data_IF_532257177089
#
_entry.id   IF_532257177089
#
_cell.length_a   1.000
_cell.length_b   1.000
_cell.length_c   1.000
_cell.angle_alpha   90.00
_cell.angle_beta   90.00
_cell.angle_gamma   90.00
#
_symmetry.space_group_name_H-M   'P 1'
#
loop_
_entity.id
_entity.type
_entity.pdbx_description
1 polymer ?
#
# COMPACT_ATOMS: atom_id res chain seq x y z
N UNK A 1 10.63 14.40 4.44
CA UNK A 1 9.86 13.27 3.46
C UNK A 1 10.94 12.24 3.07
N UNK A 2 10.74 11.26 3.49
CA UNK A 2 11.21 9.87 2.46
C UNK A 2 11.02 9.99 1.16
N UNK A 3 11.66 10.05 0.52
CA UNK A 3 11.26 9.76 -0.68
C UNK A 3 12.02 8.18 -1.21
N UNK A 4 11.87 7.47 -0.35
CA UNK A 4 12.38 5.84 -0.49
C UNK A 4 11.08 4.87 -0.23
N UNK A 5 10.27 4.98 -1.13
CA UNK A 5 9.43 3.73 -1.05
C UNK A 5 9.73 2.34 -0.64
N UNK A 6 10.86 2.00 -0.73
CA UNK A 6 11.22 0.98 -0.07
C UNK A 6 11.12 0.87 1.79
N UNK A 7 11.01 1.84 2.08
CA UNK A 7 11.14 2.25 3.52
C UNK A 7 9.95 1.77 3.83
N UNK A 8 9.17 2.60 3.12
CA UNK A 8 7.73 2.62 3.68
C UNK A 8 7.21 0.90 3.38
N UNK A 9 7.40 0.08 2.50
CA UNK A 9 7.08 -0.90 2.85
C UNK A 9 7.25 -2.02 3.59
N UNK A 10 8.87 -1.46 3.68
CA UNK A 10 9.32 -2.31 4.38
C UNK A 10 8.81 -2.05 6.24
N UNK A 11 8.72 -0.96 6.04
CA UNK A 11 7.54 -1.00 7.61
C UNK A 11 6.44 -1.74 7.43
N UNK A 12 6.07 -1.42 6.70
CA UNK A 12 3.96 -2.24 6.39
C UNK A 12 4.19 -3.69 5.81
N UNK A 13 5.75 -4.05 6.22
CA UNK A 13 5.86 -5.62 5.75
C UNK A 13 5.55 -6.67 6.94
N UNK A 14 4.80 -6.06 7.95
CA UNK A 14 5.06 -7.45 9.13
C UNK A 14 3.46 -6.79 9.36
N UNK A 15 2.72 -8.10 10.00
CA UNK A 15 1.90 -7.86 10.23
C UNK A 15 1.26 -7.15 11.23
N UNK A 16 2.04 -7.36 12.26
CA UNK A 16 1.74 -6.41 13.40
C UNK A 16 1.92 -4.77 12.99
N UNK A 17 2.65 -4.81 12.42
CA UNK A 17 3.07 -2.88 11.88
C UNK A 17 1.94 -3.16 10.89
N UNK A 18 1.75 -3.93 10.06
CA UNK A 18 0.26 -3.31 9.32
C UNK A 18 -1.06 -3.19 10.06
N UNK A 19 -1.79 -4.10 11.12
CA UNK A 19 -2.51 -4.59 11.88
C UNK A 19 -2.59 -2.38 12.34
N UNK A 20 -1.49 -2.10 13.40
CA UNK A 20 -1.32 -0.77 13.64
C UNK A 20 -1.82 0.14 12.65
N UNK A 21 -1.03 0.58 11.21
CA UNK A 21 -1.52 1.36 10.62
C UNK A 21 -3.09 1.36 10.60
N UNK A 22 -3.80 0.15 9.98
CA UNK A 22 -4.98 -0.45 10.08
C UNK A 22 -5.78 0.29 11.02
N UNK A 23 -5.93 0.28 11.89
CA UNK A 23 -6.24 0.66 13.09
C UNK A 23 -6.04 2.28 13.46
N UNK A 24 -5.09 2.75 12.94
CA UNK A 24 -4.76 4.15 13.06
C UNK A 24 -5.63 5.14 11.68
N UNK A 25 -5.73 4.00 10.79
CA UNK A 25 -7.01 5.05 9.47
C UNK A 25 -8.00 4.70 9.74
N UNK A 26 -8.37 4.38 11.18
CA UNK A 26 -9.58 4.80 11.76
C UNK A 26 -10.21 5.75 12.50
N UNK A 27 -8.82 6.21 13.34
CA UNK A 27 -8.52 7.40 14.16
C UNK A 27 -6.98 7.48 15.11
N UNK A 28 -6.88 8.19 16.11
CA UNK A 28 -5.58 8.39 16.66
C UNK A 28 -6.54 6.91 17.76
N UNK A 29 -5.32 6.20 18.44
CA UNK A 29 -5.46 5.80 19.79
C UNK A 29 -4.49 5.45 20.19
N UNK A 30 -4.74 5.52 21.44
CA UNK A 30 -3.07 5.61 22.75
C UNK A 30 -2.72 4.21 22.17
N UNK A 31 -1.38 4.40 22.27
CA UNK A 31 -0.48 2.79 22.99
C UNK A 31 -0.72 2.06 23.29
N UNK A 32 -1.42 1.66 24.31
CA UNK A 32 -2.09 0.66 25.07
C UNK A 32 -3.26 0.31 24.70
N UNK A 33 -3.78 1.00 24.10
CA UNK A 33 -4.88 0.11 23.19
C UNK A 33 -4.82 -0.38 21.74
N UNK A 34 -3.42 0.10 21.67
CA UNK A 34 -3.00 -0.64 19.88
C UNK A 34 -1.94 -1.61 20.41
N UNK A 35 -1.92 -2.16 21.53
CA UNK A 35 -1.26 -3.30 22.09
C UNK A 35 -1.74 -4.29 22.51
N UNK A 36 -3.22 -4.44 23.22
CA UNK A 36 -4.29 -4.79 23.73
C UNK A 36 -4.27 -6.40 23.06
N UNK A 37 -5.12 -6.08 21.44
CA UNK A 37 -4.64 -7.13 20.54
C UNK A 37 -3.48 -8.07 20.24
N UNK A 38 -2.50 -7.74 20.44
CA UNK A 38 -1.07 -8.29 20.26
C UNK A 38 -0.51 -9.05 21.65
N UNK A 39 -0.46 -10.18 21.08
CA UNK A 39 0.38 -11.27 21.57
C UNK A 39 1.74 -11.08 21.94
N UNK A 40 2.19 -9.81 22.31
CA UNK A 40 3.46 -9.56 22.52
C UNK A 40 3.88 -8.41 23.94
N UNK A 41 5.39 -8.85 24.36
CA UNK A 41 5.29 -7.56 25.59
C UNK A 41 5.53 -6.21 25.01
N UNK A 42 5.24 -5.23 26.13
CA UNK A 42 5.15 -3.66 25.48
C UNK A 42 6.74 -3.35 24.54
N UNK A 43 7.64 -3.43 25.37
CA UNK A 43 8.66 -3.17 24.53
C UNK A 43 8.75 -3.68 22.64
N UNK A 44 8.70 -4.71 23.05
CA UNK A 44 8.28 -5.34 21.67
C UNK A 44 7.31 -4.52 20.79
N UNK A 45 6.59 -4.54 21.23
CA UNK A 45 5.48 -3.68 21.07
C UNK A 45 5.62 -2.29 20.17
N UNK A 46 6.43 -1.83 20.95
CA UNK A 46 6.92 -0.20 20.99
C UNK A 46 7.86 -0.15 20.14
N UNK A 47 8.60 -1.41 19.90
CA UNK A 47 9.83 -1.17 18.57
C UNK A 47 9.10 -1.20 17.46
N UNK A 48 8.00 -2.13 17.06
CA UNK A 48 7.36 -1.80 16.21
C UNK A 48 6.65 -0.36 15.80
N UNK A 49 6.28 0.24 16.80
CA UNK A 49 5.90 1.77 16.56
C UNK A 49 7.11 2.64 16.44
N UNK A 50 8.36 2.34 16.79
CA UNK A 50 9.45 2.99 16.45
C UNK A 50 10.03 3.01 14.60
N UNK A 51 9.37 1.76 14.26
CA UNK A 51 9.54 1.33 12.98
C UNK A 51 8.60 2.49 12.25
N UNK A 52 7.42 2.20 12.47
CA UNK A 52 6.52 3.30 11.68
C UNK A 52 7.02 4.23 12.03
N UNK A 53 7.27 5.01 12.53
CA UNK A 53 7.37 6.50 12.88
C UNK A 53 8.42 7.32 12.53
N UNK A 54 9.90 6.22 12.44
CA UNK A 54 11.05 6.04 11.74
C UNK A 54 10.73 5.93 10.39
N UNK A 55 9.94 5.38 9.17
CA UNK A 55 9.76 5.33 8.27
C UNK A 55 8.64 6.78 7.78
N UNK A 56 8.33 7.36 8.84
CA UNK A 56 7.31 8.69 8.64
C UNK A 56 5.98 8.14 8.75
N UNK A 57 5.43 7.20 8.79
CA UNK A 57 3.83 6.61 9.09
C UNK A 57 2.76 6.81 9.51
N UNK A 58 3.46 7.26 10.99
CA UNK A 58 3.09 7.52 12.00
C UNK A 58 3.95 8.59 12.83
N UNK A 59 2.90 9.47 13.89
CA UNK A 59 3.82 9.96 14.93
C UNK A 59 2.80 9.97 16.33
N UNK A 60 3.40 10.27 17.20
CA UNK A 60 2.62 10.38 18.09
C UNK A 60 2.87 11.71 19.48
N UNK A 61 1.72 11.46 20.34
CA UNK A 61 2.46 12.80 20.77
C UNK A 61 1.74 12.21 22.62
N UNK A 62 2.39 12.87 23.34
CA UNK A 62 2.43 12.26 24.88
C UNK A 62 1.50 13.02 25.89
N UNK A 63 0.31 13.07 26.20
CA UNK A 63 -0.20 14.21 26.67
C UNK A 63 -0.31 13.17 28.53
N UNK A 64 0.08 13.79 29.34
CA UNK A 64 0.32 13.18 30.75
C UNK A 64 0.89 12.35 30.59
N UNK A 65 0.00 10.79 30.89
CA UNK A 65 0.95 9.68 30.86
C UNK A 65 0.65 9.01 29.59
N UNK A 66 -0.27 9.25 28.80
CA UNK A 66 -1.05 8.82 27.39
C UNK A 66 -0.44 8.77 26.71
N UNK A 67 -0.05 8.24 26.08
CA UNK A 67 1.31 8.73 24.43
C UNK A 67 0.22 7.91 23.33
N UNK A 68 -0.28 8.93 22.51
CA UNK A 68 -1.15 8.83 21.91
C UNK A 68 -0.59 8.73 20.16
N UNK A 69 -0.99 7.65 19.51
CA UNK A 69 -0.27 7.50 17.83
C UNK A 69 -1.57 8.33 16.63
N UNK A 70 -0.84 8.69 15.96
CA UNK A 70 -2.24 9.49 14.54
C UNK A 70 -0.93 8.75 13.62
N UNK A 71 -1.96 8.71 12.53
CA UNK A 71 -1.57 8.82 11.12
C UNK A 71 -0.11 10.04 10.68
N UNK A 72 0.66 10.09 9.66
CA UNK A 72 1.30 10.77 9.55
C UNK A 72 0.70 11.03 7.77
N UNK A 73 -0.09 11.91 7.55
CA UNK A 73 -0.85 11.89 6.52
C UNK A 73 0.40 12.38 4.87
N UNK A 74 1.33 13.06 5.32
CA UNK A 74 2.41 12.85 3.66
C UNK A 74 2.95 11.65 3.71
N UNK A 75 3.16 10.41 4.34
CA UNK A 75 3.74 9.43 4.43
C UNK A 75 2.81 8.93 3.25
N UNK A 76 1.41 8.80 3.72
CA UNK A 76 0.60 7.66 2.82
C UNK A 76 -0.07 8.80 1.86
N UNK A 77 0.39 9.86 1.51
CA UNK A 77 -0.01 10.89 0.47
C UNK A 77 1.13 9.94 -0.88
N UNK A 78 2.50 10.30 0.02
CA UNK A 78 3.59 9.90 -1.01
C UNK A 78 3.29 8.16 -2.01
N UNK A 79 3.36 7.33 -0.44
CA UNK A 79 2.69 6.31 -1.30
C UNK A 79 1.58 5.91 -1.89
N UNK A 80 0.63 6.70 -1.63
CA UNK A 80 -0.45 6.35 -2.87
C UNK A 80 -0.34 7.00 -3.96
N UNK A 81 0.47 8.15 -4.11
CA UNK A 81 1.44 8.90 -5.44
C UNK A 81 2.15 7.70 -6.15
N UNK A 82 2.82 6.95 -5.28
CA UNK A 82 3.92 6.07 -6.02
C UNK A 82 2.93 4.44 -6.79
N UNK A 83 1.96 4.48 -5.95
CA UNK A 83 1.13 3.48 -6.58
C UNK A 83 0.32 4.05 -7.89
N UNK A 84 -0.42 5.08 -7.86
CA UNK A 84 -1.21 5.69 -8.78
C UNK A 84 -0.02 5.72 -10.14
N UNK A 85 1.13 6.40 -9.77
CA UNK A 85 2.16 6.22 -11.23
C UNK A 85 2.57 5.13 -11.73
N UNK A 86 2.37 3.80 -10.87
CA UNK A 86 2.85 2.98 -11.58
C UNK A 86 1.81 2.06 -12.24
N UNK A 87 0.38 2.32 -11.76
CA UNK A 87 -0.87 2.31 -12.35
C UNK A 87 -1.17 2.33 -13.64
N UNK A 88 -0.63 3.64 -13.79
CA UNK A 88 -0.84 4.39 -15.12
C UNK A 88 -0.18 3.64 -16.14
N UNK A 89 1.52 3.23 -15.36
CA UNK A 89 2.34 2.79 -16.42
C UNK A 89 1.65 1.45 -16.57
N UNK A 90 1.39 0.78 -16.11
CA UNK A 90 0.75 -0.79 -15.88
C UNK A 90 -0.34 -0.31 -16.86
N UNK A 91 -1.18 0.48 -17.01
CA UNK A 91 -2.29 0.17 -17.75
C UNK A 91 -2.08 0.97 -18.84
N UNK A 92 -1.02 1.63 -19.34
CA UNK A 92 -0.83 1.74 -20.82
C UNK A 92 -0.25 1.05 -21.05
N UNK A 93 0.67 -0.16 -20.66
CA UNK A 93 0.92 -1.28 -20.80
C UNK A 93 0.14 -2.44 -21.12
N UNK A 94 -0.95 -2.28 -20.58
CA UNK A 94 -1.88 -3.55 -20.90
C UNK A 94 -2.64 -2.95 -22.20
N UNK A 95 -2.70 -1.23 -22.23
CA UNK A 95 -3.60 -1.15 -23.34
C UNK A 95 -2.94 -1.48 -24.55
N UNK A 96 -1.44 -0.92 -24.65
CA UNK A 96 -0.37 -1.29 -25.63
C UNK A 96 0.03 -3.02 -26.12
N UNK A 97 -0.47 -3.90 -25.19
CA UNK A 97 -0.54 -5.05 -25.25
C UNK A 97 -1.55 -5.43 -26.21
N UNK A 98 -3.11 -5.07 -25.25
CA UNK A 98 -4.41 -5.08 -26.08
C UNK A 98 -4.26 -4.72 -27.76
N UNK A 99 -3.85 -3.59 -27.95
CA UNK A 99 -3.65 -3.22 -29.16
C UNK A 99 -2.80 -3.75 -30.42
N UNK A 100 -1.90 -5.18 -29.65
CA UNK A 100 -0.80 -5.56 -30.34
C UNK A 100 -1.45 -6.59 -30.82
N UNK A 101 -2.02 -6.77 -30.05
CA UNK A 101 -3.05 -8.65 -29.71
C UNK A 101 -4.10 -8.75 -30.54
N UNK A 102 -4.46 -7.49 -31.01
CA UNK A 102 -6.03 -7.06 -31.70
C UNK A 102 -5.54 -7.23 -32.92
N UNK A 103 -4.19 -6.74 -33.29
CA UNK A 103 -3.93 -6.17 -34.77
C UNK A 103 -3.27 -7.95 -35.04
N UNK A 104 -2.29 -8.55 -33.96
CA UNK A 104 -2.61 -9.58 -34.14
C UNK A 104 -3.31 -10.97 -34.78
N UNK A 105 -4.19 -10.34 -34.15
CA UNK A 105 -5.34 -11.49 -34.34
C UNK A 105 -6.22 -11.18 -35.60
N UNK A 106 -6.17 -9.77 -36.13
CA UNK A 106 -6.39 -9.77 -37.25
C UNK A 106 -6.18 -9.70 -38.52
N UNK A 107 -4.28 -10.56 -38.45
CA UNK A 107 -3.74 -11.02 -39.29
C UNK A 107 -4.41 -12.55 -39.16
N UNK A 108 -4.19 -12.65 -38.38
CA UNK A 108 -4.59 -14.23 -37.93
C UNK A 108 -5.71 -14.53 -38.54
N UNK A 109 -6.56 -13.79 -38.51
CA UNK A 109 -7.86 -13.95 -39.07
C UNK A 109 -8.22 -13.83 -40.38
N UNK A 110 -6.97 -13.06 -41.12
CA UNK A 110 -7.23 -12.91 -42.23
C UNK A 110 -7.92 -14.16 -43.15
N UNK A 111 -7.66 -15.05 -42.44
CA UNK A 111 -8.59 -16.16 -43.03
C UNK A 111 -9.38 -17.23 -42.59
N UNK A 112 -9.37 -16.86 -41.45
CA UNK A 112 -10.39 -17.45 -41.20
C UNK A 112 -11.61 -17.17 -39.69
N UNK A 113 -12.21 -17.08 -39.64
CA UNK A 113 -13.30 -17.04 -38.61
C UNK A 113 -12.82 -16.64 -37.55
N UNK A 114 -13.20 -15.84 -37.22
CA UNK A 114 -12.78 -15.35 -35.73
C UNK A 114 -13.37 -16.07 -34.58
N UNK A 115 -13.28 -16.12 -33.85
CA UNK A 115 -13.71 -16.55 -32.80
C UNK A 115 -13.73 -15.34 -32.10
N UNK A 116 -14.32 -14.66 -31.34
CA UNK A 116 -13.84 -14.17 -30.54
C UNK A 116 -13.93 -14.29 -29.37
N UNK A 117 -12.80 -13.43 -29.12
CA UNK A 117 -12.19 -14.06 -27.99
C UNK A 117 -12.24 -12.61 -27.50
N UNK A 118 -12.74 -12.11 -26.66
CA UNK A 118 -12.63 -10.88 -26.33
C UNK A 118 -11.99 -11.22 -24.93
N UNK A 119 -11.35 -10.37 -24.92
CA UNK A 119 -10.45 -9.71 -23.86
C UNK A 119 -10.45 -9.57 -23.09
N UNK A 120 -10.63 -9.38 -22.11
CA UNK A 120 -11.13 -9.21 -21.09
C UNK A 120 -10.31 -7.93 -20.42
N UNK A 121 -10.87 -7.73 -20.10
CA UNK A 121 -10.45 -6.96 -19.44
C UNK A 121 -9.45 -6.79 -18.39
N UNK A 122 -10.07 -6.87 -18.15
CA UNK A 122 -9.50 -6.54 -16.84
C UNK A 122 -9.89 -6.49 -16.42
N UNK A 123 -9.72 -5.71 -15.71
CA UNK A 123 -9.78 -5.18 -15.10
C UNK A 123 -9.68 -4.57 -13.88
#
# INVERSE_FOLDING_TARGET
MDKQPHRTFQALGDATRLAVVEELLKGPASVSDLARPHDMALPAFTKHLRVLEAAGLIQSQKTGRVRTCFIHPPALHALLGWFTDRQRLWEARLDSLALHLNDTKKDAQHGHSSRNTRPRTGA
#
